data_IF_219595956080
#
_entry.id   IF_219595956080
#
_cell.length_a   1.000
_cell.length_b   1.000
_cell.length_c   1.000
_cell.angle_alpha   90.00
_cell.angle_beta   90.00
_cell.angle_gamma   90.00
#
_symmetry.space_group_name_H-M   'P 1'
#
loop_
_entity.id
_entity.type
_entity.pdbx_description
1 polymer ?
#
# COMPACT_ATOMS: atom_id res chain seq x y z
N UNK A 1 -35.04 -57.04 -58.90
CA UNK A 1 -33.62 -56.42 -59.09
C UNK A 1 -34.80 -54.91 -59.81
N UNK A 2 -34.86 -54.35 -58.37
CA UNK A 2 -35.86 -52.91 -58.55
C UNK A 2 -34.81 -51.48 -58.59
N UNK A 3 -34.51 -50.70 -59.53
CA UNK A 3 -33.38 -50.06 -59.07
C UNK A 3 -33.52 -49.12 -59.02
N UNK A 4 -33.14 -48.27 -57.71
CA UNK A 4 -33.50 -47.25 -56.89
C UNK A 4 -33.05 -46.01 -57.70
N UNK A 5 -33.68 -45.12 -58.46
CA UNK A 5 -33.30 -44.13 -59.24
C UNK A 5 -32.93 -42.83 -58.27
N UNK A 6 -32.16 -41.86 -58.92
CA UNK A 6 -31.71 -40.66 -58.22
C UNK A 6 -32.71 -39.25 -57.52
N UNK A 7 -33.54 -39.85 -57.61
CA UNK A 7 -34.69 -38.83 -57.03
C UNK A 7 -35.66 -38.65 -56.31
N UNK A 8 -35.47 -39.56 -55.59
CA UNK A 8 -36.01 -40.10 -54.15
C UNK A 8 -35.06 -39.12 -52.85
N UNK A 9 -34.24 -38.82 -53.34
CA UNK A 9 -33.57 -37.95 -52.28
C UNK A 9 -33.78 -36.67 -52.05
N UNK A 10 -35.10 -36.29 -52.26
CA UNK A 10 -35.12 -34.61 -52.26
C UNK A 10 -36.97 -34.69 -50.87
N UNK A 11 -36.09 -34.63 -49.77
CA UNK A 11 -37.41 -34.73 -48.84
C UNK A 11 -37.14 -34.67 -47.24
N UNK A 12 -35.43 -34.59 -46.58
CA UNK A 12 -35.75 -34.33 -45.66
C UNK A 12 -35.59 -32.97 -45.03
N UNK A 13 -36.44 -31.96 -45.28
CA UNK A 13 -36.18 -30.61 -44.74
C UNK A 13 -35.83 -30.51 -43.37
N UNK A 14 -34.73 -30.19 -42.66
CA UNK A 14 -34.36 -29.78 -41.60
C UNK A 14 -35.70 -29.19 -40.99
N UNK A 15 -35.95 -29.84 -39.93
CA UNK A 15 -36.16 -29.42 -38.18
C UNK A 15 -34.88 -29.15 -37.93
N UNK A 16 -34.39 -27.65 -38.00
CA UNK A 16 -33.38 -27.03 -37.19
C UNK A 16 -33.77 -26.81 -35.81
N UNK A 17 -34.31 -28.00 -34.64
CA UNK A 17 -34.58 -27.56 -33.73
C UNK A 17 -33.21 -26.43 -32.75
N UNK A 18 -33.84 -25.01 -32.88
CA UNK A 18 -33.45 -23.87 -32.50
C UNK A 18 -33.35 -24.85 -30.59
N UNK A 19 -32.41 -25.41 -30.53
CA UNK A 19 -32.02 -25.28 -28.91
C UNK A 19 -31.44 -24.12 -28.40
N UNK A 20 -32.29 -23.46 -27.30
CA UNK A 20 -31.96 -22.25 -26.95
C UNK A 20 -30.18 -22.74 -26.42
N UNK A 21 -29.04 -21.82 -26.99
CA UNK A 21 -27.77 -21.71 -26.37
C UNK A 21 -27.80 -21.31 -25.14
N UNK A 22 -28.03 -21.85 -24.04
CA UNK A 22 -27.25 -21.31 -22.60
C UNK A 22 -26.48 -20.63 -22.81
N UNK A 23 -26.46 -19.50 -23.30
CA UNK A 23 -24.93 -18.47 -22.90
C UNK A 23 -24.80 -18.61 -21.51
N UNK A 24 -23.91 -19.94 -21.06
CA UNK A 24 -23.33 -19.75 -20.04
C UNK A 24 -22.82 -18.13 -20.01
N UNK A 25 -23.06 -17.78 -19.19
CA UNK A 25 -22.70 -16.37 -18.80
C UNK A 25 -21.10 -16.72 -18.44
N UNK A 26 -20.17 -16.31 -18.89
CA UNK A 26 -18.54 -16.33 -18.10
C UNK A 26 -18.55 -15.62 -16.97
N UNK A 27 -18.15 -16.37 -15.93
CA UNK A 27 -18.44 -15.21 -14.71
C UNK A 27 -17.68 -14.25 -15.08
N UNK A 28 -18.29 -12.94 -14.36
CA UNK A 28 -17.50 -12.18 -14.47
C UNK A 28 -16.48 -12.22 -13.55
N UNK A 29 -15.25 -12.03 -13.74
CA UNK A 29 -14.38 -12.25 -12.77
C UNK A 29 -13.61 -10.61 -12.48
N UNK A 30 -12.89 -11.20 -11.65
CA UNK A 30 -11.75 -9.72 -11.16
C UNK A 30 -10.80 -10.64 -10.64
N UNK A 31 -9.13 -10.53 -10.70
CA UNK A 31 -7.59 -10.99 -10.32
C UNK A 31 -7.00 -9.43 -9.72
N UNK A 32 -7.13 -9.63 -8.19
CA UNK A 32 -6.54 -9.07 -6.82
C UNK A 32 -5.76 -9.08 -6.99
N UNK A 33 -3.74 -8.77 -6.88
CA UNK A 33 -2.93 -8.93 -6.26
C UNK A 33 -2.91 -7.75 -5.56
N UNK A 34 -2.72 -8.78 -4.09
CA UNK A 34 -2.82 -7.92 -2.69
C UNK A 34 -1.90 -8.25 -1.60
N UNK A 35 -2.07 -8.01 -0.24
CA UNK A 35 -1.65 -8.53 0.77
C UNK A 35 -2.11 -9.63 1.54
N UNK A 36 -2.21 -10.47 2.15
CA UNK A 36 -2.74 -11.29 3.01
C UNK A 36 -3.11 -10.57 4.62
N UNK A 37 -3.41 -11.35 4.97
CA UNK A 37 -4.14 -11.07 6.91
C UNK A 37 -5.25 -9.99 6.98
N UNK A 38 -5.01 -9.23 8.01
CA UNK A 38 -6.19 -8.02 8.39
C UNK A 38 -6.46 -7.19 6.90
N UNK A 39 -5.45 -7.08 5.96
CA UNK A 39 -5.41 -6.29 4.86
C UNK A 39 -6.40 -7.10 3.76
N UNK A 40 -6.14 -7.84 3.18
CA UNK A 40 -7.04 -9.51 2.61
C UNK A 40 -8.33 -9.50 2.79
N UNK A 41 -8.58 -9.28 4.46
CA UNK A 41 -9.71 -10.00 4.44
C UNK A 41 -10.83 -8.62 4.45
N UNK A 42 -10.23 -7.43 5.42
CA UNK A 42 -10.86 -6.25 4.83
C UNK A 42 -11.35 -5.88 3.50
N UNK A 43 -10.56 -6.41 2.28
CA UNK A 43 -10.80 -6.11 1.11
C UNK A 43 -11.82 -7.40 0.93
N UNK A 44 -12.43 -8.30 1.41
CA UNK A 44 -12.86 -9.15 0.93
C UNK A 44 -14.47 -9.09 1.80
N UNK A 45 -14.22 -8.91 2.90
CA UNK A 45 -15.93 -8.46 3.20
C UNK A 45 -16.28 -7.03 3.32
N UNK A 46 -15.20 -5.99 2.74
CA UNK A 46 -15.57 -5.02 2.91
C UNK A 46 -16.08 -4.68 1.17
N UNK A 47 -15.31 -4.92 0.02
CA UNK A 47 -14.99 -4.78 -1.43
C UNK A 47 -15.90 -6.04 -1.84
N UNK A 48 -15.01 -7.50 -1.96
CA UNK A 48 -15.46 -8.48 -2.31
C UNK A 48 -16.90 -8.48 -2.49
N UNK A 49 -17.33 -9.09 -1.01
CA UNK A 49 -18.53 -9.96 -0.82
C UNK A 49 -19.81 -8.30 -0.75
N UNK A 50 -18.96 -7.69 -0.31
CA UNK A 50 -20.13 -5.99 -0.06
C UNK A 50 -20.50 -5.92 -1.18
N UNK A 51 -19.56 -5.71 -2.22
CA UNK A 51 -20.02 -4.62 -3.44
C UNK A 51 -19.75 -5.80 -4.88
N UNK A 52 -18.73 -6.10 -4.83
CA UNK A 52 -18.67 -6.87 -6.07
C UNK A 52 -19.20 -8.12 -6.55
N UNK A 53 -19.66 -8.89 -5.61
CA UNK A 53 -20.45 -10.09 -5.50
C UNK A 53 -21.69 -9.93 -6.20
N UNK A 54 -22.60 -8.79 -5.43
CA UNK A 54 -23.66 -8.77 -5.55
C UNK A 54 -23.82 -7.81 -7.35
N UNK A 55 -22.32 -7.51 -7.75
CA UNK A 55 -22.54 -7.37 -9.18
C UNK A 55 -22.43 -8.16 -9.80
N UNK A 56 -22.31 -9.28 -9.86
CA UNK A 56 -22.19 -10.79 -10.45
C UNK A 56 -20.36 -10.94 -10.98
N UNK A 57 -19.84 -10.16 -10.04
CA UNK A 57 -18.23 -10.31 -10.27
C UNK A 57 -17.48 -11.34 -9.40
N UNK A 58 -17.37 -12.38 -9.49
CA UNK A 58 -16.05 -13.09 -8.40
C UNK A 58 -14.91 -12.32 -8.02
N UNK A 59 -14.54 -12.07 -7.25
CA UNK A 59 -13.44 -11.59 -7.11
C UNK A 59 -12.23 -12.71 -6.39
N UNK A 60 -11.26 -13.34 -7.19
CA UNK A 60 -9.84 -13.62 -6.67
C UNK A 60 -8.80 -12.94 -6.23
N UNK A 61 -8.53 -13.25 -5.33
CA UNK A 61 -7.43 -12.55 -4.40
C UNK A 61 -5.86 -13.37 -4.44
N UNK A 62 -5.27 -12.46 -5.33
CA UNK A 62 -3.56 -13.34 -5.60
C UNK A 62 -2.94 -12.68 -4.51
N UNK A 63 -2.95 -13.44 -3.68
CA UNK A 63 -2.22 -12.87 -1.97
C UNK A 63 -0.69 -13.33 -2.23
N UNK A 64 0.33 -12.10 -2.39
CA UNK A 64 1.57 -12.38 -2.25
C UNK A 64 2.36 -11.01 -1.96
N UNK A 65 3.90 -11.29 -1.15
CA UNK A 65 4.54 -9.55 -0.30
C UNK A 65 4.63 -9.00 -1.33
N UNK A 66 4.42 -7.67 -1.41
CA UNK A 66 5.35 -6.76 -2.01
C UNK A 66 6.17 -6.98 -3.21
N UNK A 67 7.29 -7.54 -2.94
CA UNK A 67 8.31 -7.60 -3.66
C UNK A 67 7.98 -8.50 -5.03
N UNK A 68 7.23 -9.67 -4.59
CA UNK A 68 6.69 -10.77 -5.98
C UNK A 68 5.95 -9.95 -6.67
N UNK A 69 5.22 -9.85 -5.82
CA UNK A 69 3.96 -8.99 -6.39
C UNK A 69 4.56 -7.66 -7.91
N UNK A 70 5.14 -7.06 -7.22
CA UNK A 70 5.61 -5.48 -7.89
C UNK A 70 6.59 -6.61 -9.44
N UNK A 71 7.76 -7.67 -8.95
CA UNK A 71 8.36 -8.49 -9.70
C UNK A 71 7.49 -9.32 -10.93
N UNK A 72 6.03 -9.33 -10.84
CA UNK A 72 5.14 -10.20 -11.30
C UNK A 72 4.66 -9.26 -12.13
N UNK A 73 3.61 -8.50 -11.89
CA UNK A 73 3.94 -6.88 -12.36
C UNK A 73 4.52 -6.47 -13.56
N UNK A 74 5.90 -6.04 -13.21
CA UNK A 74 6.86 -5.64 -14.17
C UNK A 74 7.47 -6.85 -15.04
N UNK A 75 7.67 -7.90 -15.10
CA UNK A 75 7.99 -9.28 -15.94
C UNK A 75 6.81 -9.13 -17.07
N UNK A 76 5.82 -8.84 -16.43
CA UNK A 76 4.52 -9.24 -17.35
C UNK A 76 3.89 -8.22 -18.26
N UNK A 77 4.68 -6.82 -18.11
CA UNK A 77 3.97 -5.77 -18.47
C UNK A 77 4.19 -5.43 -19.96
N UNK A 78 4.37 -6.29 -20.55
CA UNK A 78 5.42 -6.66 -22.14
C UNK A 78 4.05 -7.93 -22.48
N UNK A 79 3.47 -8.62 -21.96
CA UNK A 79 2.74 -9.87 -22.10
C UNK A 79 1.29 -9.04 -22.73
N UNK A 80 0.66 -9.55 -23.41
CA UNK A 80 -0.38 -9.36 -24.04
C UNK A 80 -1.80 -9.02 -23.29
N UNK A 81 -1.30 -10.45 -22.31
CA UNK A 81 -2.32 -10.70 -21.06
C UNK A 81 -1.48 -10.95 -19.90
N UNK A 82 -2.00 -10.15 -18.90
CA UNK A 82 -1.37 -10.26 -17.53
C UNK A 82 -2.04 -11.22 -16.84
N UNK A 83 -1.22 -11.44 -15.70
CA UNK A 83 -2.16 -12.62 -14.40
C UNK A 83 -2.83 -11.81 -13.47
N UNK A 84 -2.97 -10.54 -12.97
CA UNK A 84 -3.85 -9.46 -12.17
C UNK A 84 -4.37 -8.88 -13.29
N UNK A 85 -5.44 -8.28 -12.50
CA UNK A 85 -6.63 -7.26 -13.10
C UNK A 85 -6.21 -5.75 -12.45
N UNK A 86 -5.69 -6.30 -11.08
CA UNK A 86 -6.01 -5.21 -9.97
C UNK A 86 -4.22 -5.69 -9.33
N UNK A 87 -3.30 -4.42 -9.15
CA UNK A 87 -2.68 -4.35 -8.22
C UNK A 87 -2.34 -3.69 -6.98
N UNK A 88 -2.40 -4.20 -6.10
CA UNK A 88 -1.86 -2.84 -5.08
C UNK A 88 -0.41 -3.03 -4.65
N UNK A 89 0.16 -1.79 -4.96
CA UNK A 89 1.35 -1.68 -3.86
C UNK A 89 1.46 -0.57 -3.25
N UNK A 90 2.18 -0.14 -2.10
CA UNK A 90 3.29 1.12 -1.57
C UNK A 90 3.86 1.86 -2.84
N UNK A 91 3.31 3.49 -2.59
CA UNK A 91 3.65 4.39 -3.37
C UNK A 91 4.42 4.59 -4.11
N UNK A 92 5.95 3.83 -3.98
CA UNK A 92 7.29 3.58 -4.24
C UNK A 92 7.43 2.90 -5.60
N UNK A 93 6.53 1.55 -5.44
CA UNK A 93 6.57 0.57 -6.00
C UNK A 93 5.67 1.30 -6.79
N UNK A 94 4.82 1.45 -6.92
CA UNK A 94 3.59 2.37 -7.80
C UNK A 94 3.91 3.23 -8.80
N UNK A 95 4.98 4.34 -8.31
CA UNK A 95 5.62 5.08 -9.13
C UNK A 95 6.42 4.55 -10.21
N UNK A 96 7.01 3.69 -9.80
CA UNK A 96 7.93 2.93 -10.07
C UNK A 96 6.93 1.96 -11.75
N UNK A 97 6.18 1.49 -11.47
CA UNK A 97 4.86 0.95 -12.31
C UNK A 97 4.68 1.65 -13.32
N UNK A 98 4.63 3.07 -12.79
CA UNK A 98 4.16 4.39 -13.63
C UNK A 98 4.82 4.33 -14.80
N UNK A 99 6.31 5.20 -14.36
CA UNK A 99 7.26 5.32 -15.10
C UNK A 99 7.20 4.27 -16.01
N UNK A 100 7.50 2.99 -16.12
CA UNK A 100 8.09 2.10 -16.59
C UNK A 100 6.17 1.49 -17.41
N UNK A 101 5.22 2.41 -17.62
CA UNK A 101 4.17 2.63 -18.46
C UNK A 101 3.63 1.52 -18.05
N UNK A 102 3.14 0.78 -17.50
CA UNK A 102 2.60 -0.83 -17.16
C UNK A 102 1.23 -0.71 -16.19
N UNK A 103 0.66 0.03 -15.89
CA UNK A 103 -0.36 1.12 -15.69
C UNK A 103 -1.44 1.45 -16.83
N UNK A 104 -2.51 1.55 -16.37
CA UNK A 104 -3.59 2.05 -17.24
C UNK A 104 -3.98 3.76 -16.44
N UNK A 105 -4.28 4.58 -17.26
CA UNK A 105 -4.55 6.07 -16.78
C UNK A 105 -5.93 5.97 -16.42
N UNK A 106 -6.21 6.53 -15.11
CA UNK A 106 -7.37 6.83 -14.41
C UNK A 106 -7.77 7.96 -14.64
N UNK A 107 -9.01 8.22 -14.35
CA UNK A 107 -9.88 9.49 -14.21
C UNK A 107 -11.13 9.83 -13.74
N UNK A 108 -12.14 10.44 -13.26
CA UNK A 108 -13.34 10.57 -13.04
C UNK A 108 -14.27 9.74 -13.78
N UNK A 109 -13.79 9.37 -15.16
CA UNK A 109 -15.01 9.21 -16.27
C UNK A 109 -14.65 7.25 -15.97
N UNK A 110 -13.38 6.43 -15.99
CA UNK A 110 -13.31 5.15 -15.77
C UNK A 110 -13.53 4.93 -14.16
N UNK A 111 -13.10 5.70 -13.05
CA UNK A 111 -13.48 5.63 -11.58
C UNK A 111 -13.87 6.87 -10.98
N UNK A 112 -15.07 6.93 -10.98
CA UNK A 112 -16.05 7.97 -10.72
C UNK A 112 -15.48 8.85 -9.47
N UNK A 113 -15.30 7.90 -8.26
CA UNK A 113 -15.09 8.66 -7.16
C UNK A 113 -13.45 8.73 -6.95
N UNK A 114 -13.19 8.79 -7.75
CA UNK A 114 -11.96 9.91 -8.01
C UNK A 114 -12.12 11.01 -7.87
N UNK A 115 -13.25 11.29 -7.67
CA UNK A 115 -13.94 12.86 -7.34
C UNK A 115 -13.95 12.93 -6.09
N UNK A 116 -14.07 12.31 -4.84
CA UNK A 116 -14.07 12.34 -3.66
C UNK A 116 -12.66 11.77 -2.81
N UNK A 117 -11.70 11.70 -3.64
CA UNK A 117 -10.02 11.55 -3.37
C UNK A 117 -9.48 12.52 -3.00
N UNK A 118 -8.85 12.90 -1.46
CA UNK A 118 -8.54 14.48 -1.46
C UNK A 118 -7.00 14.59 -2.55
N UNK A 119 -7.29 15.95 -2.63
CA UNK A 119 -6.74 16.12 -4.20
C UNK A 119 -5.23 16.24 -3.72
N UNK A 120 -4.38 16.26 -3.03
CA UNK A 120 -3.05 15.89 -2.27
C UNK A 120 -2.68 14.31 -2.67
N UNK A 121 -3.67 13.65 -2.79
CA UNK A 121 -3.26 12.03 -2.70
C UNK A 121 -3.87 11.69 -4.39
N UNK A 122 -4.23 12.41 -5.01
CA UNK A 122 -4.80 12.11 -6.48
C UNK A 122 -3.42 12.17 -7.74
N UNK A 123 -3.81 10.62 -8.08
CA UNK A 123 -2.72 10.55 -9.00
C UNK A 123 -3.68 9.93 -10.33
N UNK A 124 -2.91 10.11 -11.76
CA UNK A 124 -3.55 9.69 -12.97
C UNK A 124 -3.20 8.07 -13.20
N UNK A 125 -2.57 6.91 -12.61
CA UNK A 125 -2.42 5.76 -12.99
C UNK A 125 -2.89 5.16 -11.95
N UNK A 126 -2.85 5.63 -10.54
CA UNK A 126 -3.37 4.71 -9.24
C UNK A 126 -4.29 5.37 -8.38
N UNK A 127 -5.17 4.73 -7.70
CA UNK A 127 -6.06 5.27 -6.72
C UNK A 127 -5.52 5.21 -5.35
N UNK A 128 -5.39 6.01 -4.33
CA UNK A 128 -4.84 5.85 -2.88
C UNK A 128 -5.61 5.07 -2.24
N UNK A 129 -5.83 4.08 -1.69
CA UNK A 129 -6.32 3.64 -1.03
C UNK A 129 -6.63 3.82 0.49
N UNK A 130 -5.61 3.80 1.21
CA UNK A 130 -5.06 4.04 2.16
C UNK A 130 -4.09 5.14 2.65
N UNK A 131 -3.72 6.09 3.17
CA UNK A 131 -2.59 6.65 4.28
C UNK A 131 -2.26 6.60 5.02
N UNK A 132 -0.59 6.73 5.73
CA UNK A 132 -0.13 7.25 6.99
C UNK A 132 0.38 7.93 6.41
N UNK A 133 1.98 7.58 7.84
CA UNK A 133 3.02 8.57 7.87
C UNK A 133 3.78 7.85 8.71
N UNK A 134 5.07 7.53 8.04
CA UNK A 134 6.34 7.03 9.23
C UNK A 134 6.85 8.51 10.22
N UNK A 135 6.50 7.98 10.72
CA UNK A 135 6.78 9.07 12.19
C UNK A 135 7.61 8.25 13.31
N UNK A 136 7.82 9.21 14.60
CA UNK A 136 8.03 8.64 15.65
C UNK A 136 6.88 8.10 16.55
N UNK A 137 7.51 6.55 16.31
CA UNK A 137 6.03 5.67 17.64
C UNK A 137 7.28 5.59 18.29
N UNK A 138 6.69 5.44 19.85
CA UNK A 138 7.84 5.62 20.93
C UNK A 138 6.51 5.21 22.07
N UNK A 139 7.27 4.22 22.93
CA UNK A 139 6.19 3.67 23.98
C UNK A 139 5.92 4.56 25.20
N UNK A 140 5.06 4.71 25.65
CA UNK A 140 4.29 5.87 26.56
C UNK A 140 4.79 5.85 28.33
N UNK A 141 4.82 4.62 28.61
CA UNK A 141 5.08 4.47 29.62
C UNK A 141 6.73 4.49 29.92
N UNK A 142 7.47 4.41 28.92
CA UNK A 142 9.00 4.76 29.14
C UNK A 142 9.27 6.00 28.50
N UNK A 143 8.33 6.93 27.93
CA UNK A 143 8.44 8.21 27.25
C UNK A 143 7.35 9.01 27.63
N UNK A 144 7.66 9.54 29.27
CA UNK A 144 6.00 10.44 29.43
C UNK A 144 6.06 11.77 28.74
N UNK A 145 7.15 12.34 28.23
CA UNK A 145 7.36 13.37 27.40
C UNK A 145 7.42 12.81 25.94
N UNK A 146 6.75 13.48 25.21
CA UNK A 146 6.42 13.22 23.75
C UNK A 146 7.35 13.94 23.12
N UNK A 147 8.42 13.39 21.63
CA UNK A 147 9.03 13.57 21.81
C UNK A 147 8.84 14.54 20.53
N UNK A 148 9.65 15.71 20.44
CA UNK A 148 8.92 16.41 19.34
C UNK A 148 9.58 16.72 18.36
N UNK A 149 11.16 16.80 18.27
CA UNK A 149 12.04 16.83 17.02
C UNK A 149 12.21 15.11 16.77
N UNK A 150 12.77 15.01 15.06
CA UNK A 150 13.53 13.73 14.64
C UNK A 150 14.80 13.70 15.36
N UNK A 151 15.27 14.38 15.55
CA UNK A 151 16.95 14.65 16.75
C UNK A 151 16.84 13.81 17.66
N UNK A 152 15.18 13.78 18.61
CA UNK A 152 15.10 13.11 19.63
C UNK A 152 15.59 11.59 19.54
N UNK A 153 15.22 10.98 17.99
CA UNK A 153 16.23 9.80 17.93
C UNK A 153 17.50 9.94 18.29
N UNK A 154 18.52 10.64 18.23
CA UNK A 154 19.73 11.06 18.28
C UNK A 154 20.22 11.41 19.96
N UNK A 155 19.25 11.50 20.88
CA UNK A 155 19.49 11.72 22.49
C UNK A 155 20.05 10.76 23.05
N UNK A 156 21.34 11.09 23.51
CA UNK A 156 22.02 9.81 24.09
C UNK A 156 21.51 8.92 25.14
N UNK A 157 20.21 9.82 25.42
CA UNK A 157 19.71 9.29 27.21
C UNK A 157 18.78 7.85 26.41
N UNK A 158 18.54 7.81 25.26
CA UNK A 158 18.13 6.44 24.60
C UNK A 158 18.76 5.58 23.88
N UNK A 159 20.27 5.72 24.42
CA UNK A 159 21.36 4.51 23.52
C UNK A 159 20.81 2.96 24.10
N UNK A 160 20.68 2.30 22.59
CA UNK A 160 20.26 0.92 22.85
C UNK A 160 19.10 1.13 22.58
N UNK A 161 17.52 1.95 22.78
CA UNK A 161 16.39 2.00 22.94
C UNK A 161 15.76 2.64 21.37
N UNK A 162 16.65 2.80 20.85
CA UNK A 162 15.59 3.33 19.11
C UNK A 162 16.07 2.13 18.45
N UNK A 163 15.11 1.19 17.82
CA UNK A 163 14.71 0.46 16.57
C UNK A 163 14.77 1.08 15.32
N UNK A 164 15.25 0.54 14.53
CA UNK A 164 15.34 0.76 13.11
C UNK A 164 14.87 -0.37 12.20
N UNK A 165 14.26 -0.15 11.66
CA UNK A 165 13.53 -1.25 10.70
C UNK A 165 14.23 -1.27 9.48
N UNK A 166 14.66 -3.04 9.21
CA UNK A 166 15.70 -3.29 7.95
C UNK A 166 14.79 -3.13 6.90
N UNK A 167 13.72 -3.39 6.64
CA UNK A 167 12.75 -3.30 5.60
C UNK A 167 12.39 -1.82 4.89
N UNK A 168 12.73 -0.79 6.15
CA UNK A 168 12.39 0.38 5.70
C UNK A 168 13.83 1.63 5.83
N UNK A 169 15.34 0.68 5.20
CA UNK A 169 16.01 1.66 4.89
C UNK A 169 15.76 3.00 4.32
N UNK A 170 15.23 2.90 3.36
CA UNK A 170 14.96 4.28 2.58
C UNK A 170 14.40 5.27 3.56
N UNK A 171 13.79 5.35 4.18
CA UNK A 171 12.56 5.44 5.11
C UNK A 171 14.04 6.50 6.38
N UNK A 172 14.64 5.26 6.87
CA UNK A 172 15.61 5.14 8.09
C UNK A 172 16.41 6.84 7.44
N UNK A 173 16.74 6.35 6.54
CA UNK A 173 18.00 7.20 5.84
C UNK A 173 17.18 8.68 5.05
N UNK A 174 16.14 8.78 4.86
CA UNK A 174 15.50 9.99 5.04
C UNK A 174 15.53 10.62 6.29
N UNK A 175 15.29 10.23 7.37
CA UNK A 175 14.97 10.67 8.48
C UNK A 175 16.44 11.26 8.96
N UNK A 176 17.45 9.97 8.27
CA UNK A 176 18.70 10.55 8.75
C UNK A 176 19.33 11.77 7.71
N UNK A 177 19.00 12.01 6.84
CA UNK A 177 19.03 13.12 5.95
C UNK A 177 18.90 14.44 6.39
N UNK A 178 17.50 14.21 6.66
CA UNK A 178 16.70 15.98 7.10
C UNK A 178 17.32 15.73 8.45
N UNK A 179 18.15 15.08 9.54
CA UNK A 179 18.15 15.32 10.77
C UNK A 179 19.83 15.90 10.39
N UNK A 180 20.44 15.76 9.44
CA UNK A 180 21.77 16.05 8.88
C UNK A 180 21.79 17.45 8.23
N UNK A 181 20.77 17.55 7.89
CA UNK A 181 20.47 19.08 7.42
C UNK A 181 20.39 19.35 5.80
N UNK A 182 20.14 18.14 5.69
CA UNK A 182 19.43 17.35 4.07
C UNK A 182 18.19 17.50 3.55
N UNK A 183 17.43 16.83 2.19
CA UNK A 183 16.47 17.05 1.85
C UNK A 183 15.92 15.63 0.85
N UNK A 184 14.86 16.36 0.69
CA UNK A 184 14.10 14.45 0.35
C UNK A 184 14.88 14.47 -1.82
N UNK A 185 15.82 15.11 -1.78
CA UNK A 185 16.26 15.29 -2.66
C UNK A 185 18.04 15.51 -2.71
N UNK A 186 18.73 15.08 -1.38
CA UNK A 186 19.67 15.23 -0.70
C UNK A 186 20.16 14.64 0.22
N UNK A 187 20.47 12.99 -0.04
CA UNK A 187 21.03 12.49 1.37
C UNK A 187 22.27 12.16 1.76
N UNK A 188 22.99 13.03 1.26
CA UNK A 188 24.40 13.07 1.35
C UNK A 188 24.83 13.27 2.69
N UNK A 189 24.15 13.70 3.51
CA UNK A 189 23.60 14.14 5.08
C UNK A 189 23.31 12.53 6.05
N UNK A 190 23.16 12.03 4.99
CA UNK A 190 22.24 11.17 5.81
C UNK A 190 23.12 9.74 6.72
N UNK A 191 24.16 10.17 5.98
CA UNK A 191 25.53 8.90 5.70
C UNK A 191 26.60 9.51 7.64
N UNK A 192 26.75 10.69 8.08
CA UNK A 192 27.09 10.65 9.09
C UNK A 192 25.87 10.04 9.96
N UNK A 193 24.70 10.64 10.01
CA UNK A 193 23.72 10.39 11.08
C UNK A 193 23.56 8.72 11.27
N UNK A 194 23.60 8.42 10.17
CA UNK A 194 23.70 6.95 10.48
C UNK A 194 24.75 6.27 11.08
N UNK A 195 25.81 6.84 10.90
CA UNK A 195 26.97 6.25 11.71
C UNK A 195 26.97 6.81 13.41
N UNK A 196 26.06 7.97 13.71
CA UNK A 196 25.71 8.39 14.91
C UNK A 196 24.90 7.01 15.56
N UNK A 197 23.91 6.89 15.11
CA UNK A 197 23.16 5.81 15.21
C UNK A 197 23.51 4.35 15.50
N UNK A 198 24.38 4.18 14.99
CA UNK A 198 25.41 2.56 15.09
C UNK A 198 26.19 3.31 16.20
N UNK A 199 26.67 4.38 16.88
CA UNK A 199 27.67 4.64 17.71
C UNK A 199 26.68 4.47 18.86
N UNK A 200 25.36 4.61 19.08
CA UNK A 200 23.66 4.80 19.67
C UNK A 200 23.45 3.43 20.03
N UNK A 201 23.76 2.02 19.21
CA UNK A 201 23.90 1.38 19.88
C UNK A 201 22.18 0.97 18.56
N UNK A 202 21.86 1.68 18.20
CA UNK A 202 20.11 1.66 17.25
C UNK A 202 20.56 -0.06 16.46
N UNK A 203 19.29 -0.28 17.40
CA UNK A 203 18.70 -2.00 17.14
C UNK A 203 18.41 -2.08 15.33
N UNK A 204 18.69 -2.92 14.43
CA UNK A 204 17.82 -2.91 13.49
C UNK A 204 17.45 -4.34 13.47
N UNK A 205 16.27 -4.46 13.20
CA UNK A 205 15.03 -5.27 13.26
C UNK A 205 14.85 -5.73 12.02
N UNK A 206 14.86 -6.74 12.04
CA UNK A 206 14.34 -7.53 10.38
C UNK A 206 12.89 -7.37 10.08
N UNK A 207 11.92 -7.42 10.61
CA UNK A 207 10.63 -7.12 10.34
C UNK A 207 9.20 -6.69 11.46
N UNK A 208 8.41 -6.38 10.56
CA UNK A 208 7.61 -5.38 11.50
C UNK A 208 7.03 -6.24 12.85
N UNK A 209 6.70 -7.62 13.01
CA UNK A 209 6.87 -8.24 13.74
C UNK A 209 7.70 -8.39 14.94
N UNK A 210 9.21 -8.33 14.41
CA UNK A 210 10.36 -8.29 15.51
C UNK A 210 10.03 -6.81 15.79
N UNK A 211 9.94 -5.79 15.11
CA UNK A 211 9.79 -4.05 15.89
C UNK A 211 8.56 -4.22 17.06
N UNK A 212 7.81 -5.37 16.81
CA UNK A 212 6.52 -5.27 17.52
C UNK A 212 7.32 -6.16 18.68
N UNK A 213 7.90 -6.94 18.71
CA UNK A 213 7.86 -7.65 19.91
C UNK A 213 9.65 -6.72 20.85
N UNK A 214 9.99 -6.40 19.87
CA UNK A 214 11.24 -5.43 20.51
C UNK A 214 10.53 -4.09 21.23
N UNK A 215 9.31 -3.59 21.26
CA UNK A 215 8.59 -3.42 22.25
C UNK A 215 7.90 -3.67 23.02
N UNK A 216 7.38 -4.82 22.86
CA UNK A 216 6.65 -5.85 24.01
C UNK A 216 7.69 -6.17 24.84
N UNK A 217 8.92 -6.05 24.92
CA UNK A 217 9.97 -6.75 25.35
C UNK A 217 10.59 -5.86 26.48
N UNK A 218 10.34 -4.25 25.86
CA UNK A 218 10.77 -3.21 26.21
C UNK A 218 12.59 -2.93 25.94
N UNK A 219 12.91 -3.52 24.77
CA UNK A 219 13.98 -3.72 24.21
C UNK A 219 14.46 -2.74 23.33
N UNK A 220 13.64 -2.39 22.67
CA UNK A 220 13.36 -0.55 22.26
C UNK A 220 12.13 0.33 22.41
N UNK A 221 12.40 1.81 23.00
CA UNK A 221 11.59 2.90 23.49
C UNK A 221 10.81 3.95 22.11
N UNK A 222 11.68 3.82 20.99
CA UNK A 222 11.13 4.79 19.98
C UNK A 222 11.40 3.69 18.76
N UNK A 223 10.84 3.72 17.45
CA UNK A 223 11.38 3.43 16.17
C UNK A 223 10.93 4.33 14.88
N UNK A 224 10.82 4.28 13.73
CA UNK A 224 10.47 4.83 13.00
C UNK A 224 9.28 4.18 12.19
N UNK A 225 8.44 4.04 12.31
CA UNK A 225 7.53 3.56 11.50
C UNK A 225 5.82 4.23 11.09
N UNK A 226 4.85 3.68 10.50
CA UNK A 226 3.70 3.76 10.05
C UNK A 226 3.21 4.02 11.12
N UNK A 227 2.64 5.17 11.44
CA UNK A 227 1.52 5.91 12.94
C UNK A 227 0.46 4.86 12.88
N UNK A 228 0.21 4.43 11.65
CA UNK A 228 -1.21 3.16 11.73
C UNK A 228 -0.87 1.56 12.13
N UNK A 229 1.09 1.66 12.19
CA UNK A 229 1.63 0.50 13.20
C UNK A 229 1.13 0.69 14.31
N UNK A 230 1.88 1.72 14.82
CA UNK A 230 1.76 2.60 16.25
C UNK A 230 0.36 2.18 16.84
N UNK A 231 -0.99 2.11 15.96
CA UNK A 231 -2.14 2.21 16.82
C UNK A 231 -2.33 0.95 16.45
N UNK A 232 -1.97 -0.30 15.81
CA UNK A 232 -2.61 -1.51 15.80
C UNK A 232 -2.09 -1.91 16.85
N UNK A 233 -0.62 -1.71 17.41
CA UNK A 233 0.23 -2.57 18.35
C UNK A 233 -0.57 -1.79 19.69
N UNK A 234 -1.39 -0.59 19.45
CA UNK A 234 -1.82 0.10 20.91
C UNK A 234 -2.79 -0.77 21.17
N UNK A 235 -3.48 -0.94 20.04
CA UNK A 235 -4.66 -2.10 20.66
C UNK A 235 -4.31 -3.47 20.60
N UNK A 236 -3.29 -3.83 20.25
CA UNK A 236 -3.00 -5.10 20.71
C UNK A 236 -2.24 -5.12 22.32
N UNK A 237 -2.67 -3.89 22.80
CA UNK A 237 -2.21 -3.74 24.77
C UNK A 237 -0.31 -3.47 24.63
N UNK A 238 0.16 -2.93 23.41
CA UNK A 238 1.47 -2.20 24.01
C UNK A 238 0.88 -0.92 24.23
N UNK A 239 1.40 0.09 25.05
CA UNK A 239 1.41 1.21 25.54
C UNK A 239 2.09 2.26 24.45
N UNK A 240 2.08 2.64 23.23
CA UNK A 240 2.34 3.05 21.83
C UNK A 240 1.75 4.33 22.05
N UNK A 241 2.45 5.42 21.67
CA UNK A 241 1.96 6.52 21.16
C UNK A 241 2.92 7.37 19.79
N UNK A 242 2.22 8.18 18.91
CA UNK A 242 3.40 8.33 17.97
C UNK A 242 3.41 10.23 17.95
N UNK A 243 4.09 10.77 17.25
CA UNK A 243 3.86 12.05 17.26
C UNK A 243 4.49 12.79 15.68
N UNK A 244 4.17 13.54 15.17
CA UNK A 244 4.89 14.33 13.78
C UNK A 244 6.17 15.22 14.34
N UNK A 245 6.81 14.86 14.16
CA UNK A 245 8.25 16.08 14.66
C UNK A 245 7.93 17.50 13.89
N UNK A 246 8.80 18.32 14.66
CA UNK A 246 8.55 19.37 14.23
C UNK A 246 8.93 19.48 12.70
N UNK A 247 10.06 18.90 11.88
CA UNK A 247 10.60 18.82 10.76
C UNK A 247 10.02 17.68 9.88
N UNK A 248 8.52 17.13 10.17
CA UNK A 248 7.42 16.92 9.81
C UNK A 248 8.09 15.08 9.74
N UNK A 249 7.58 14.19 8.75
CA UNK A 249 6.97 12.94 8.43
C UNK A 249 6.98 12.62 7.26
N UNK A 250 7.36 11.18 6.93
CA UNK A 250 7.49 10.54 5.41
C UNK A 250 6.19 10.25 5.09
N UNK A 251 5.32 10.72 4.21
CA UNK A 251 3.78 9.77 3.93
C UNK A 251 4.39 8.64 3.32
N UNK A 252 3.19 7.58 3.48
CA UNK A 252 3.00 6.58 3.16
C UNK A 252 1.84 6.22 2.79
N UNK A 253 1.61 6.00 1.36
CA UNK A 253 0.16 5.71 0.48
C UNK A 253 0.45 4.40 -0.08
N UNK A 254 -0.26 3.30 0.44
CA UNK A 254 -1.39 2.19 -0.16
C UNK A 254 -1.71 2.38 -1.62
N UNK A 255 -1.56 1.93 -2.38
CA UNK A 255 -2.32 2.10 -3.97
C UNK A 255 -2.57 1.03 -4.61
N UNK A 256 -3.67 1.62 -5.41
CA UNK A 256 -4.26 0.43 -6.31
C UNK A 256 -4.02 0.70 -7.62
N UNK A 257 -4.03 -0.13 -8.33
CA UNK A 257 -3.94 -0.02 -10.03
C UNK A 257 -4.95 -0.70 -10.42
N UNK A 258 -5.15 -0.57 -12.31
CA UNK A 258 -5.28 -1.74 -13.09
C UNK A 258 -3.61 -1.76 -14.07
N UNK A 259 -3.05 -2.98 -14.20
CA UNK A 259 -2.15 -3.00 -15.56
C UNK A 259 -2.88 -3.15 -17.08
N UNK A 260 -1.87 -2.39 -17.59
CA UNK A 260 -2.01 -2.10 -19.05
C UNK A 260 -2.61 -3.22 -19.48
N UNK A 261 -1.95 -4.46 -19.45
CA UNK A 261 -2.47 -5.63 -19.49
C UNK A 261 -3.33 -6.71 -19.28
N UNK A 262 -4.32 -5.66 -18.39
CA UNK A 262 -5.20 -6.61 -17.40
C UNK A 262 -6.27 -7.28 -18.21
N UNK A 263 -6.55 -8.59 -18.14
CA UNK A 263 -7.67 -9.59 -18.76
C UNK A 263 -9.33 -8.94 -18.46
N UNK A 264 -9.61 -8.30 -17.36
CA UNK A 264 -11.03 -8.05 -17.38
C UNK A 264 -10.40 -6.82 -16.33
N UNK A 265 -10.21 -5.49 -17.81
CA UNK A 265 -9.80 -4.40 -17.06
C UNK A 265 -11.22 -3.50 -16.44
N UNK A 266 -12.22 -3.77 -17.37
CA UNK A 266 -13.63 -2.98 -16.97
C UNK A 266 -14.23 -3.40 -15.38
N UNK A 267 -13.69 -4.50 -15.07
CA UNK A 267 -13.93 -5.08 -13.39
C UNK A 267 -13.12 -4.50 -12.30
N UNK A 268 -11.49 -4.51 -13.68
CA UNK A 268 -10.45 -3.83 -12.55
C UNK A 268 -10.71 -2.71 -12.33
N UNK A 269 -11.52 -1.80 -12.93
CA UNK A 269 -11.92 -0.35 -12.70
C UNK A 269 -13.13 0.25 -11.76
N UNK A 270 -14.16 -1.23 -11.72
CA UNK A 270 -15.03 -1.46 -11.01
C UNK A 270 -14.51 -1.59 -9.82
N UNK A 271 -13.34 -2.48 -9.56
CA UNK A 271 -12.60 -2.74 -8.56
C UNK A 271 -12.17 -1.27 -7.76
N UNK A 272 -11.13 -0.65 -8.37
CA UNK A 272 -11.17 0.39 -7.64
C UNK A 272 -12.01 1.17 -6.99
N UNK A 273 -13.07 1.40 -8.15
CA UNK A 273 -13.81 2.60 -7.43
C UNK A 273 -14.43 1.64 -5.87
N UNK A 274 -14.98 0.63 -6.46
CA UNK A 274 -15.48 0.25 -5.12
C UNK A 274 -14.77 -0.20 -3.67
N UNK A 275 -13.04 -0.26 -4.04
CA UNK A 275 -12.27 0.49 -2.43
C UNK A 275 -12.32 1.70 -2.52
N UNK A 276 -12.48 2.62 -3.04
CA UNK A 276 -12.79 3.86 -2.43
C UNK A 276 -14.01 4.75 -2.26
N UNK A 277 -15.17 3.35 -2.09
CA UNK A 277 -16.65 3.68 -0.94
C UNK A 277 -15.93 3.68 0.45
N UNK A 278 -16.45 4.56 0.96
CA UNK A 278 -17.00 5.20 2.20
C UNK A 278 -16.68 3.64 3.64
N UNK A 279 -17.39 2.98 3.10
CA UNK A 279 -17.82 1.78 4.20
C UNK A 279 -16.38 0.93 4.17
N UNK A 280 -15.71 0.62 3.19
CA UNK A 280 -14.16 -0.06 2.97
C UNK A 280 -13.50 0.91 3.48
N UNK A 281 -13.41 2.09 2.99
CA UNK A 281 -12.82 3.30 3.80
C UNK A 281 -12.00 3.12 5.54
N UNK A 282 -13.31 3.34 6.03
CA UNK A 282 -14.02 3.37 7.71
C UNK A 282 -13.53 1.56 7.75
N UNK A 283 -13.61 0.70 7.57
CA UNK A 283 -13.28 -0.32 7.89
C UNK A 283 -11.87 -0.72 7.92
N UNK A 284 -11.20 -0.05 6.90
CA UNK A 284 -9.59 -0.39 7.26
C UNK A 284 -9.09 0.71 8.50
N UNK A 285 -9.77 1.83 8.17
CA UNK A 285 -9.00 3.06 9.71
C UNK A 285 -9.87 2.59 10.96
N UNK A 286 -10.89 1.65 11.07
CA UNK A 286 -11.15 1.18 12.50
C UNK A 286 -10.12 -0.08 12.65
N UNK A 287 -9.77 -1.00 11.53
CA UNK A 287 -8.87 -2.03 12.28
C UNK A 287 -7.83 -1.71 12.06
N UNK A 288 -7.10 -1.26 11.09
CA UNK A 288 -5.69 -1.05 10.91
C UNK A 288 -5.11 0.21 10.85
N UNK A 289 -6.00 1.25 11.64
CA UNK A 289 -5.46 2.74 11.91
C UNK A 289 -4.79 3.41 10.48
N UNK A 290 -4.91 3.18 9.28
CA UNK A 290 -5.17 3.91 8.48
C UNK A 290 -5.95 5.05 7.90
N UNK A 291 -5.15 6.29 7.50
CA UNK A 291 -6.44 7.13 7.10
C UNK A 291 -7.09 7.17 5.95
N UNK A 292 -8.14 7.10 6.11
CA UNK A 292 -9.45 7.40 4.46
C UNK A 292 -8.67 8.45 3.55
N UNK A 293 -8.74 8.21 2.71
CA UNK A 293 -8.30 8.94 1.48
C UNK A 293 -9.29 9.74 0.78
N UNK A 294 -10.56 9.57 1.08
CA UNK A 294 -12.06 9.71 0.34
C UNK A 294 -12.26 10.97 1.57
N UNK A 295 -13.10 12.33 0.53
CA UNK A 295 -13.64 13.43 2.01
C UNK A 295 -15.34 12.58 2.25
N UNK A 296 -15.48 11.84 1.56
CA UNK A 296 -17.14 11.68 2.03
C UNK A 296 -17.23 10.15 3.14
N UNK A 297 -15.48 9.57 3.49
CA UNK A 297 -15.50 8.57 4.31
C UNK A 297 -15.34 9.42 5.72
N UNK A 298 -16.82 9.30 6.97
CA UNK A 298 -16.94 9.98 8.13
C UNK A 298 -16.15 8.85 9.21
N UNK A 299 -15.24 9.25 9.75
CA UNK A 299 -14.91 8.50 10.96
C UNK A 299 -15.79 8.82 12.90
N UNK A 300 -15.52 7.80 13.21
CA UNK A 300 -16.15 7.95 14.48
C UNK A 300 -14.50 9.24 15.33
N UNK A 301 -15.33 9.85 15.69
CA UNK A 301 -14.73 11.31 16.49
C UNK A 301 -13.47 10.81 17.65
N UNK A 302 -13.66 10.02 18.05
CA UNK A 302 -12.74 9.57 19.31
C UNK A 302 -11.32 8.74 18.16
N UNK A 303 -11.74 7.94 16.51
CA UNK A 303 -11.14 7.27 16.48
C UNK A 303 -9.87 8.14 15.26
N UNK A 304 -10.93 9.26 14.84
CA UNK A 304 -10.44 10.02 13.91
C UNK A 304 -9.50 10.99 14.85
N UNK A 305 -9.31 11.01 16.01
CA UNK A 305 -7.96 12.09 16.54
C UNK A 305 -7.27 11.32 16.97
N UNK A 306 -7.44 9.71 16.56
CA UNK A 306 -6.41 8.43 17.57
C UNK A 306 -5.19 8.46 15.94
N UNK A 307 -5.92 8.42 14.74
CA UNK A 307 -5.39 7.65 13.65
C UNK A 307 -4.96 8.97 12.65
N UNK A 308 -5.71 9.99 12.42
CA UNK A 308 -6.06 10.64 11.50
C UNK A 308 -4.62 12.54 12.04
N UNK A 309 -4.09 12.94 11.57
CA UNK A 309 -3.42 14.27 11.23
C UNK A 309 -4.22 15.51 11.00
N UNK A 310 -3.85 16.00 12.09
CA UNK A 310 -4.23 17.60 12.01
C UNK A 310 -3.64 18.43 10.44
N UNK A 311 -4.02 19.72 10.08
CA UNK A 311 -3.82 20.60 8.83
C UNK A 311 -2.34 20.58 9.03
N UNK A 312 -2.09 21.00 9.95
CA UNK A 312 -0.97 21.53 10.65
C UNK A 312 0.42 20.31 10.22
N UNK A 313 0.08 19.58 10.73
CA UNK A 313 0.59 17.75 10.68
C UNK A 313 0.83 17.75 9.08
N UNK A 314 0.05 17.66 8.43
CA UNK A 314 -0.02 17.61 6.92
C UNK A 314 0.97 18.45 6.55
N UNK A 315 0.64 19.94 6.55
CA UNK A 315 1.49 20.82 5.93
C UNK A 315 2.85 20.49 6.32
N UNK A 316 3.63 19.38 7.24
CA UNK A 316 5.15 19.01 7.61
C UNK A 316 4.97 17.96 6.90
N UNK A 317 4.19 17.28 6.22
CA UNK A 317 4.75 16.35 5.72
C UNK A 317 5.50 15.97 4.06
N UNK A 318 6.47 15.43 4.16
CA UNK A 318 7.65 15.50 3.26
C UNK A 318 6.97 15.09 2.10
N UNK A 319 7.79 15.74 0.63
CA UNK A 319 7.44 15.71 -0.55
C UNK A 319 8.68 14.79 -1.11
N UNK A 320 8.23 13.15 -0.71
CA UNK A 320 9.39 12.16 -1.50
C UNK A 320 9.88 12.52 -2.73
N UNK A 321 11.12 12.61 -3.27
CA UNK A 321 11.23 12.69 -4.61
C UNK A 321 11.48 10.98 -4.94
N UNK A 322 10.40 10.47 -5.90
CA UNK A 322 10.85 8.73 -5.82
C UNK A 322 11.70 8.56 -7.04
N UNK A 323 11.76 9.95 -7.97
CA UNK A 323 13.04 9.75 -9.10
C UNK A 323 14.44 9.91 -8.09
N UNK A 324 14.43 10.61 -7.52
CA UNK A 324 15.44 10.65 -6.59
C UNK A 324 15.88 9.41 -5.99
N UNK A 325 14.79 8.49 -5.19
CA UNK A 325 14.86 7.35 -4.36
C UNK A 325 15.28 6.37 -5.70
N UNK A 326 14.62 6.27 -6.33
CA UNK A 326 14.87 4.58 -7.68
C UNK A 326 16.09 5.20 -8.12
N UNK A 327 16.89 6.11 -8.44
CA UNK A 327 17.84 6.70 -8.92
C UNK A 327 19.02 6.22 -7.53
N UNK A 328 19.03 6.46 -6.23
CA UNK A 328 19.95 6.41 -5.87
C UNK A 328 19.88 5.32 -4.45
N UNK A 329 18.21 4.36 -4.84
CA UNK A 329 18.03 3.15 -3.85
C UNK A 329 19.26 2.18 -3.64
N UNK A 330 20.03 1.67 -4.72
CA UNK A 330 21.17 0.60 -4.36
C UNK A 330 22.29 1.19 -3.77
N UNK A 331 22.57 2.38 -3.79
CA UNK A 331 23.77 3.01 -3.02
C UNK A 331 23.25 2.99 -1.76
N UNK A 332 21.95 3.94 -1.12
CA UNK A 332 21.49 3.68 0.02
C UNK A 332 21.69 2.11 0.83
N UNK A 333 21.17 1.46 0.06
CA UNK A 333 21.10 -0.06 0.13
C UNK A 333 22.57 -0.71 0.80
N UNK A 334 23.84 -0.46 -0.12
CA UNK A 334 24.97 -0.90 -0.45
C UNK A 334 25.48 -0.42 1.12
N UNK A 335 25.58 0.95 1.06
CA UNK A 335 25.85 1.79 2.36
C UNK A 335 24.97 0.90 3.64
N UNK A 336 23.86 1.16 3.89
CA UNK A 336 22.94 0.13 4.86
C UNK A 336 23.58 -0.90 5.42
N UNK A 337 24.00 -2.24 4.48
CA UNK A 337 24.29 -3.14 4.61
C UNK A 337 25.99 -3.41 4.97
N UNK A 338 26.89 -2.47 4.20
CA UNK A 338 27.87 -2.55 4.57
C UNK A 338 28.17 -1.49 5.23
N UNK A 339 28.15 -0.55 5.62
CA UNK A 339 28.88 0.51 6.59
C UNK A 339 27.89 0.64 7.53
N UNK A 340 26.99 0.50 7.51
CA UNK A 340 25.74 1.08 8.91
C UNK A 340 25.71 -0.26 10.11
N UNK A 341 25.56 -1.17 9.21
CA UNK A 341 24.98 -2.54 10.14
C UNK A 341 26.40 -3.56 10.46
N UNK A 342 27.34 -3.38 9.03
CA UNK A 342 29.04 -4.09 9.77
C UNK A 342 28.75 -5.08 9.01
#
# INVERSE_FOLDING_TARGET
>A
MTEFTRRDFIGVAAATTLLPRVSYAQSSQVIVGTWGGDYGDLLREGVDQAIMVPQGIEVLQDVSGPVPRRTKLMAERQNRRGSMDVACLADFDMFTATELGALEELDEQNVPRMGNVFPFLRKSHSIPQIYSAHTIVYNTDRITTPPKSIHDLWDPKYRGKVGLSDFLFTTNTAFAAIAGGGSMTDFAPAKKKLMEWRSLDAKVLASTEAVAAAFKSEEIWMTIIAAARGYMWNEAGIPLGHVIAEEGAFPTVYEAAVPRNARNKENGLKYLDAMLEPAAQTAFAAKMGYVPTVSDAILDPELDKRINFTEAEKERFWRPDFAYLAKYQAEMLDFWNRDFKG
#
